data_IF_307033739554
#
_entry.id   IF_307033739554
#
_cell.length_a   1.000
_cell.length_b   1.000
_cell.length_c   1.000
_cell.angle_alpha   90.00
_cell.angle_beta   90.00
_cell.angle_gamma   90.00
#
_symmetry.space_group_name_H-M   'P 1'
#
loop_
_entity.id
_entity.type
_entity.pdbx_description
1 polymer ?
#
# COMPACT_ATOMS: atom_id res chain seq x y z
N UNK A 1 -0.17 -1.62 9.40
CA UNK A 1 -1.57 -1.28 9.30
C UNK A 1 -2.25 -1.96 10.49
N UNK A 2 -3.00 -1.09 11.15
CA UNK A 2 -4.23 -2.02 12.58
C UNK A 2 -5.34 -3.40 11.71
N UNK A 3 -5.24 -4.76 12.04
CA UNK A 3 -6.31 -5.05 11.98
C UNK A 3 -5.69 -6.40 12.56
N UNK A 4 -6.77 -6.69 14.21
CA UNK A 4 -6.95 -7.00 15.37
C UNK A 4 -5.91 -7.68 15.98
N UNK A 5 -5.51 -8.14 16.90
CA UNK A 5 -4.18 -8.85 17.58
C UNK A 5 -5.35 -10.78 17.44
N UNK A 6 -4.10 -11.42 16.49
CA UNK A 6 -4.12 -12.80 16.15
C UNK A 6 -2.96 -13.05 16.45
N UNK A 7 -1.85 -13.77 17.12
CA UNK A 7 -0.76 -14.53 17.19
C UNK A 7 0.22 -14.59 16.02
N UNK A 8 1.36 -14.28 15.83
CA UNK A 8 2.29 -14.81 15.05
C UNK A 8 2.54 -14.56 13.52
N UNK A 9 1.21 -14.67 12.91
CA UNK A 9 1.35 -14.46 11.59
C UNK A 9 1.14 -13.34 11.00
N UNK A 10 0.89 -12.43 11.80
CA UNK A 10 0.68 -10.92 11.66
C UNK A 10 1.87 -10.10 11.41
N UNK A 11 3.01 -10.87 12.13
CA UNK A 11 4.24 -10.40 12.27
C UNK A 11 5.63 -10.44 10.70
N UNK A 12 4.91 -11.55 10.25
CA UNK A 12 5.30 -11.66 9.05
C UNK A 12 4.91 -10.58 7.89
N UNK A 13 3.77 -10.74 7.91
CA UNK A 13 2.68 -9.86 6.90
C UNK A 13 3.12 -8.11 7.60
N UNK A 14 3.38 -7.96 8.49
CA UNK A 14 3.84 -6.54 8.76
C UNK A 14 4.90 -6.50 8.46
N UNK A 15 6.15 -6.83 8.53
CA UNK A 15 7.45 -6.90 7.96
C UNK A 15 7.35 -6.98 6.51
N UNK A 16 7.03 -8.05 5.76
CA UNK A 16 6.54 -8.36 4.35
C UNK A 16 5.89 -6.63 3.81
N UNK A 17 4.42 -6.20 4.06
CA UNK A 17 4.16 -4.81 3.90
C UNK A 17 5.40 -3.68 3.90
N UNK A 18 6.03 -3.77 5.29
CA UNK A 18 6.95 -2.65 5.60
C UNK A 18 7.77 -2.76 4.38
N UNK A 19 8.83 -3.72 4.13
CA UNK A 19 9.27 -4.07 2.99
C UNK A 19 8.83 -3.91 1.58
N UNK A 20 7.79 -4.46 1.20
CA UNK A 20 7.40 -4.11 0.37
C UNK A 20 7.03 -2.22 -0.19
N UNK A 21 6.41 -1.85 0.86
CA UNK A 21 6.28 -0.19 0.83
C UNK A 21 7.68 0.63 0.85
N UNK A 22 8.84 -0.20 1.29
CA UNK A 22 9.57 0.69 1.08
C UNK A 22 10.62 0.24 -0.08
N UNK A 23 10.41 -0.78 -0.40
CA UNK A 23 10.42 -1.23 -2.02
C UNK A 23 9.80 -0.03 -3.36
N UNK A 24 8.62 -0.13 -3.01
CA UNK A 24 7.72 0.72 -3.90
C UNK A 24 8.00 2.32 -3.77
N UNK A 25 8.43 2.53 -2.52
CA UNK A 25 9.19 4.46 -2.13
C UNK A 25 10.16 4.46 -2.99
N UNK A 26 11.04 3.37 -2.94
CA UNK A 26 12.61 3.64 -3.69
C UNK A 26 12.36 3.22 -4.91
N UNK A 27 11.79 2.83 -5.97
CA UNK A 27 11.06 2.81 -7.49
C UNK A 27 11.14 3.68 -7.79
N UNK A 28 10.09 4.53 -6.83
CA UNK A 28 9.06 5.84 -7.37
C UNK A 28 10.09 7.36 -7.08
N UNK A 29 10.99 7.15 -6.14
CA UNK A 29 11.01 8.19 -5.15
C UNK A 29 11.14 9.41 -5.95
N UNK A 30 11.56 9.62 -6.90
CA UNK A 30 11.27 10.95 -7.66
C UNK A 30 10.22 11.64 -7.86
N UNK A 31 8.94 10.97 -7.54
CA UNK A 31 7.53 11.27 -7.38
C UNK A 31 7.42 11.68 -5.60
N UNK A 32 7.91 11.59 -4.86
CA UNK A 32 7.89 11.88 -3.21
C UNK A 32 8.84 12.91 -3.15
N UNK A 33 8.40 13.51 -2.48
CA UNK A 33 9.10 14.74 -1.60
C UNK A 33 9.08 14.50 -0.18
N UNK A 34 8.79 13.53 0.23
CA UNK A 34 8.93 12.80 1.34
C UNK A 34 9.66 11.84 1.87
N UNK A 35 10.54 11.87 3.35
CA UNK A 35 11.76 10.49 3.68
C UNK A 35 10.72 9.43 3.53
N UNK A 36 11.32 8.56 3.81
CA UNK A 36 10.98 6.75 3.95
C UNK A 36 10.01 6.28 4.51
N UNK A 37 10.44 6.90 5.73
CA UNK A 37 9.21 6.69 7.01
C UNK A 37 7.75 7.72 6.95
N UNK A 38 8.18 9.16 6.30
CA UNK A 38 6.61 9.81 6.53
C UNK A 38 6.22 9.43 5.29
N UNK A 39 6.45 8.90 4.17
CA UNK A 39 6.02 7.83 3.29
C UNK A 39 5.00 6.68 3.37
N UNK A 40 5.67 6.05 4.72
CA UNK A 40 5.03 4.70 4.90
C UNK A 40 3.86 5.17 6.25
N UNK A 41 3.99 6.49 6.42
CA UNK A 41 3.06 7.21 7.47
C UNK A 41 1.63 7.18 6.61
N UNK A 42 1.93 7.86 5.31
CA UNK A 42 1.11 7.92 4.49
C UNK A 42 0.33 6.96 4.33
N UNK A 43 1.26 6.05 3.62
CA UNK A 43 0.69 4.70 3.39
C UNK A 43 -0.09 3.82 4.11
N UNK A 44 0.05 3.92 5.39
CA UNK A 44 -0.76 3.42 6.41
C UNK A 44 -1.97 4.40 6.44
N UNK A 45 -1.96 5.54 6.52
CA UNK A 45 -3.37 6.28 6.67
C UNK A 45 -4.36 5.99 5.26
N UNK A 46 -3.86 6.10 4.27
CA UNK A 46 -4.30 5.88 2.79
C UNK A 46 -4.86 4.24 3.33
N UNK A 47 -4.51 3.12 3.60
CA UNK A 47 -4.35 2.06 3.55
C UNK A 47 -6.01 1.73 4.51
N UNK A 48 -5.70 2.28 5.46
CA UNK A 48 -6.79 2.25 6.64
C UNK A 48 -7.57 3.14 6.16
N UNK A 49 -8.03 4.20 5.33
CA UNK A 49 -9.40 4.65 4.61
C UNK A 49 -10.04 3.74 3.77
N UNK A 50 -8.81 3.95 2.60
CA UNK A 50 -9.24 2.96 1.72
C UNK A 50 -10.09 1.26 2.11
N UNK A 51 -8.98 0.62 3.28
CA UNK A 51 -10.20 -0.54 4.17
C UNK A 51 -11.33 -0.55 4.37
N UNK A 52 -11.54 0.66 5.21
CA UNK A 52 -12.97 1.21 5.83
C UNK A 52 -14.23 1.18 4.36
N UNK A 53 -13.65 1.31 3.98
CA UNK A 53 -14.52 1.89 2.47
C UNK A 53 -14.81 0.65 1.86
N UNK A 54 -13.59 -0.57 2.17
CA UNK A 54 -13.86 -2.22 1.73
C UNK A 54 -14.93 -2.43 2.67
N UNK A 55 -14.86 -2.31 4.16
CA UNK A 55 -15.79 -2.91 5.21
C UNK A 55 -17.19 -2.55 4.96
N UNK A 56 -17.34 -1.55 4.48
CA UNK A 56 -18.63 -0.54 4.38
C UNK A 56 -18.95 -0.70 2.93
N UNK A 57 -18.78 -2.07 2.16
CA UNK A 57 -19.19 -2.33 0.72
C UNK A 57 -19.06 -1.29 -0.24
N UNK A 58 -18.49 -0.47 0.05
CA UNK A 58 -18.45 0.94 -1.29
C UNK A 58 -16.91 0.21 -2.51
N UNK A 59 -16.19 -0.44 -1.70
CA UNK A 59 -15.19 -0.78 -2.56
C UNK A 59 -15.04 -2.61 -2.68
N UNK A 60 -14.66 -3.41 -3.23
CA UNK A 60 -14.27 -4.81 -3.22
C UNK A 60 -13.15 -4.82 -2.79
N UNK A 61 -12.35 -5.94 -2.52
CA UNK A 61 -11.09 -6.03 -1.75
C UNK A 61 -10.00 -5.99 -3.44
N UNK A 62 -10.34 -6.31 -4.10
CA UNK A 62 -9.35 -5.51 -5.01
C UNK A 62 -9.61 -4.55 -5.25
N UNK A 63 -10.27 -3.68 -5.24
CA UNK A 63 -10.31 -1.93 -5.68
C UNK A 63 -10.15 -1.39 -4.69
N UNK A 64 -9.97 -1.52 -3.11
CA UNK A 64 -9.55 -1.04 -1.95
C UNK A 64 -7.92 -1.22 -2.31
N UNK A 65 -7.12 -2.00 -3.28
CA UNK A 65 -5.42 -2.12 -3.15
C UNK A 65 -5.34 -1.07 -4.26
N UNK A 66 -6.08 -1.32 -5.60
CA UNK A 66 -6.07 0.01 -6.76
C UNK A 66 -6.35 1.05 -6.21
N UNK A 67 -7.14 1.81 -5.48
CA UNK A 67 -7.06 2.50 -4.86
C UNK A 67 -6.38 3.38 -4.35
N UNK A 68 -5.58 2.43 -3.38
CA UNK A 68 -4.40 2.71 -2.35
C UNK A 68 -3.87 3.29 -3.34
N UNK A 69 -3.22 2.65 -4.15
CA UNK A 69 -2.40 2.97 -5.31
C UNK A 69 -2.20 4.32 -5.77
N UNK A 70 -3.83 4.08 -6.34
CA UNK A 70 -4.27 5.90 -7.20
C UNK A 70 -3.66 7.03 -5.75
N UNK A 71 -4.15 7.10 -4.81
CA UNK A 71 -4.54 7.78 -3.68
C UNK A 71 -2.87 8.28 -3.31
N UNK A 72 -1.82 7.02 -3.17
CA UNK A 72 -0.72 7.75 -2.55
C UNK A 72 0.17 8.42 -3.97
N UNK A 73 0.17 8.50 -4.77
CA UNK A 73 0.37 9.12 -6.25
C UNK A 73 0.08 10.19 -6.36
N UNK A 74 -1.51 10.11 -6.46
CA UNK A 74 -2.19 11.48 -6.00
C UNK A 74 -1.84 12.71 -5.37
N UNK A 75 -0.88 12.18 -3.92
CA UNK A 75 -0.33 12.86 -3.15
C UNK A 75 0.83 13.68 -3.84
N UNK A 76 1.41 12.97 -4.91
CA UNK A 76 2.96 13.57 -5.95
C UNK A 76 1.80 14.42 -6.82
N UNK A 77 0.76 14.41 -7.13
CA UNK A 77 0.15 15.08 -7.95
C UNK A 77 0.05 14.50 -9.48
N UNK A 78 0.52 13.08 -9.41
CA UNK A 78 0.38 11.99 -10.62
C UNK A 78 -1.09 11.09 -10.35
N UNK A 79 -1.65 11.25 -11.54
CA UNK A 79 -3.10 10.57 -11.72
C UNK A 79 -2.58 9.04 -12.46
N UNK A 80 -2.72 7.94 -11.62
CA UNK A 80 -2.99 6.69 -12.70
C UNK A 80 -3.64 6.22 -12.91
N UNK A 81 -4.10 5.68 -14.15
CA UNK A 81 -4.93 4.67 -14.46
C UNK A 81 -4.88 3.35 -14.00
N UNK A 82 -6.29 2.39 -14.03
CA UNK A 82 -6.30 1.59 -13.25
C UNK A 82 -5.22 0.28 -13.44
N UNK A 83 -4.67 0.37 -15.03
CA UNK A 83 -3.88 -0.59 -15.43
C UNK A 83 -2.13 -0.13 -14.40
N UNK A 84 -2.49 1.71 -15.14
CA UNK A 84 -0.87 1.36 -14.08
C UNK A 84 -0.81 1.19 -12.38
N UNK A 85 -1.89 1.22 -11.60
CA UNK A 85 -1.90 1.22 -10.27
C UNK A 85 -1.84 -0.05 -10.19
N UNK A 86 -2.55 -1.04 -10.92
CA UNK A 86 -2.17 -2.38 -10.92
C UNK A 86 -0.79 -2.70 -11.11
N UNK A 87 -0.02 -2.54 -11.73
CA UNK A 87 1.58 -2.45 -12.28
C UNK A 87 2.18 -1.76 -11.19
N UNK A 88 1.93 -1.09 -10.36
CA UNK A 88 2.67 -0.26 -9.41
C UNK A 88 2.56 -1.24 -7.83
N UNK A 89 1.76 -1.76 -8.06
CA UNK A 89 1.68 -2.92 -6.86
C UNK A 89 2.49 -4.25 -6.76
N UNK A 90 2.62 -4.21 -7.95
CA UNK A 90 3.59 -5.81 -8.01
C UNK A 90 4.64 -5.68 -7.33
N UNK A 91 5.39 -4.77 -7.20
CA UNK A 91 6.42 -4.67 -6.40
C UNK A 91 6.07 -5.18 -4.89
N UNK A 92 4.96 -4.83 -4.38
CA UNK A 92 4.53 -4.85 -2.60
C UNK A 92 4.34 -6.54 -3.36
N UNK A 93 3.62 -7.01 -3.48
CA UNK A 93 2.93 -8.35 -3.90
C UNK A 93 4.01 -9.32 -4.09
N UNK A 94 5.03 -9.23 -5.16
CA UNK A 94 6.19 -10.07 -5.09
C UNK A 94 7.13 -9.94 -3.29
N UNK A 95 7.53 -8.92 -2.81
CA UNK A 95 7.77 -8.69 -1.60
C UNK A 95 6.99 -10.13 -0.83
N UNK A 96 5.90 -9.84 -0.90
CA UNK A 96 4.64 -10.60 0.38
C UNK A 96 4.74 -12.13 -0.13
N UNK A 97 5.16 -12.24 -1.50
CA UNK A 97 5.37 -14.01 -1.95
C UNK A 97 6.67 -14.48 -1.35
N UNK A 98 7.75 -14.35 -1.37
CA UNK A 98 9.07 -14.42 -0.91
C UNK A 98 9.10 -14.84 0.72
N UNK A 99 8.16 -14.38 1.55
CA UNK A 99 8.34 -14.30 2.82
C UNK A 99 7.27 -15.19 3.60
N UNK A 100 6.32 -15.08 2.82
CA UNK A 100 4.78 -16.25 3.13
C UNK A 100 5.44 -18.18 2.39
#
# INVERSE_FOLDING_TARGET
>A
MIFFDLDGTLLDHKLSEYLGVKALYKINKEYFNVNQNEFYHMWCNISEKNFRRFLDGELTFENQRNERIKEIFALSGVKLSDDEAEKSFKPIYQVMKIIG
#
